data_IF_534365545364
#
_entry.id   IF_534365545364
#
_cell.length_a   1.000
_cell.length_b   1.000
_cell.length_c   1.000
_cell.angle_alpha   90.00
_cell.angle_beta   90.00
_cell.angle_gamma   90.00
#
_symmetry.space_group_name_H-M   'P 1'
#
loop_
_entity.id
_entity.type
_entity.pdbx_description
1 polymer ?
#
# COMPACT_ATOMS: atom_id res chain seq x y z
N UNK A 1 9.45 -11.49 17.59
CA UNK A 1 9.07 -9.50 16.62
C UNK A 1 10.31 -9.17 16.33
N UNK A 2 9.81 -9.09 15.13
CA UNK A 2 11.20 -8.16 14.27
C UNK A 2 10.78 -6.62 14.29
N UNK A 3 12.12 -5.91 14.62
CA UNK A 3 11.86 -4.64 14.05
C UNK A 3 12.23 -4.37 12.67
N UNK A 4 11.42 -3.82 11.65
CA UNK A 4 11.70 -3.67 10.74
C UNK A 4 13.48 -2.81 10.57
N UNK A 5 14.04 -2.80 11.38
CA UNK A 5 15.51 -2.16 11.52
C UNK A 5 16.31 -3.48 11.71
N UNK A 6 15.98 -4.41 11.93
CA UNK A 6 16.61 -5.27 12.17
C UNK A 6 16.82 -7.03 11.62
N UNK A 7 16.28 -6.34 10.05
CA UNK A 7 16.32 -7.45 8.82
C UNK A 7 18.23 -8.04 9.18
N UNK A 8 18.51 -8.63 9.86
CA UNK A 8 19.60 -9.53 9.86
C UNK A 8 19.58 -10.17 8.53
N UNK A 9 21.29 -9.84 7.98
CA UNK A 9 21.65 -10.57 6.33
C UNK A 9 20.87 -11.16 6.09
N UNK A 10 19.61 -11.08 5.60
CA UNK A 10 18.51 -12.10 4.17
C UNK A 10 19.39 -11.68 2.89
N UNK A 11 20.00 -10.33 2.78
CA UNK A 11 19.83 -9.75 1.53
C UNK A 11 20.96 -10.83 0.47
N UNK A 12 21.68 -11.63 0.90
CA UNK A 12 22.29 -12.79 0.24
C UNK A 12 21.38 -13.98 -0.37
N UNK A 13 20.29 -14.37 0.28
CA UNK A 13 19.48 -15.09 -0.90
C UNK A 13 18.82 -14.85 -1.56
N UNK A 14 18.26 -13.21 -1.34
CA UNK A 14 17.58 -13.08 -2.96
C UNK A 14 18.36 -12.22 -3.63
N UNK A 15 19.53 -12.41 -4.02
CA UNK A 15 19.95 -11.72 -4.62
C UNK A 15 20.66 -12.79 -6.28
N UNK A 16 20.34 -14.03 -5.39
CA UNK A 16 20.65 -15.22 -6.77
C UNK A 16 19.77 -15.78 -7.62
N UNK A 17 18.29 -15.04 -7.43
CA UNK A 17 17.16 -15.07 -8.22
C UNK A 17 16.63 -14.16 -9.31
N UNK A 18 17.87 -13.17 -9.06
CA UNK A 18 18.07 -12.02 -10.18
C UNK A 18 18.98 -12.47 -11.44
N UNK A 19 18.26 -12.68 -12.61
CA UNK A 19 19.03 -12.91 -13.72
C UNK A 19 19.98 -11.75 -14.39
N UNK A 20 21.19 -11.94 -14.32
CA UNK A 20 22.14 -11.26 -14.51
C UNK A 20 21.93 -11.08 -15.79
N UNK A 21 22.12 -9.52 -16.58
CA UNK A 21 22.38 -9.39 -18.19
C UNK A 21 23.36 -9.18 -18.81
N UNK A 22 22.86 -11.08 -19.26
CA UNK A 22 24.32 -11.42 -20.15
C UNK A 22 24.59 -10.24 -21.08
N UNK A 23 25.58 -9.64 -21.76
CA UNK A 23 26.15 -8.85 -23.44
C UNK A 23 26.19 -10.08 -24.63
N UNK A 24 24.80 -9.31 -25.35
CA UNK A 24 25.40 -9.74 -26.82
C UNK A 24 24.69 -9.42 -27.86
N UNK A 25 25.19 -7.86 -28.98
CA UNK A 25 25.15 -7.97 -30.34
C UNK A 25 23.74 -7.21 -30.67
N UNK A 26 23.83 -6.51 -31.48
CA UNK A 26 23.04 -5.54 -32.51
C UNK A 26 22.56 -6.19 -33.80
N UNK A 27 21.41 -6.20 -34.51
CA UNK A 27 21.68 -6.12 -35.85
C UNK A 27 20.07 -5.29 -36.36
N UNK A 28 20.71 -4.50 -37.15
CA UNK A 28 19.54 -3.51 -37.92
C UNK A 28 18.48 -4.63 -38.94
N UNK A 29 16.91 -3.73 -38.48
CA UNK A 29 16.54 -4.26 -39.48
C UNK A 29 14.97 -3.74 -39.39
N UNK A 30 14.80 -2.53 -40.28
CA UNK A 30 13.48 -1.96 -40.47
C UNK A 30 12.19 -2.69 -41.39
N UNK A 31 11.28 -2.57 -40.51
CA UNK A 31 9.44 -2.48 -41.15
C UNK A 31 8.88 -1.84 -40.72
N UNK A 32 7.43 -1.36 -41.46
CA UNK A 32 6.45 -0.68 -41.49
C UNK A 32 5.47 -0.96 -40.48
N UNK A 33 5.15 0.54 -39.69
CA UNK A 33 4.17 0.93 -39.14
C UNK A 33 2.67 -0.11 -39.13
N UNK A 34 2.38 -0.71 -37.77
CA UNK A 34 1.16 -0.32 -37.06
C UNK A 34 0.80 0.46 -35.55
N UNK A 35 0.96 1.33 -35.35
CA UNK A 35 0.32 2.28 -33.77
C UNK A 35 -0.59 1.38 -33.75
N UNK A 36 -1.33 0.36 -32.76
CA UNK A 36 -2.20 0.17 -31.95
C UNK A 36 -2.87 1.49 -31.29
N UNK A 37 -3.32 1.87 -32.01
CA UNK A 37 -3.93 2.84 -30.50
C UNK A 37 -4.43 1.85 -29.20
N UNK A 38 -4.10 2.18 -28.35
CA UNK A 38 -5.15 1.61 -27.14
C UNK A 38 -6.09 2.34 -26.42
N UNK A 39 -7.01 2.22 -27.14
CA UNK A 39 -8.15 3.04 -26.71
C UNK A 39 -8.65 2.40 -25.44
N UNK A 40 -8.54 3.20 -24.48
CA UNK A 40 -8.68 2.79 -22.57
C UNK A 40 -10.22 3.13 -22.96
N UNK A 41 -10.63 1.58 -22.34
CA UNK A 41 -11.85 1.07 -22.28
C UNK A 41 -12.07 1.47 -20.94
N UNK A 42 -13.48 2.06 -20.15
CA UNK A 42 -13.46 1.78 -18.93
C UNK A 42 -14.12 -0.03 -18.15
N UNK A 43 -13.28 -0.47 -17.46
CA UNK A 43 -14.04 -1.27 -17.38
C UNK A 43 -15.48 -1.58 -17.15
N UNK A 44 -16.38 -0.87 -16.86
CA UNK A 44 -17.91 -1.07 -16.63
C UNK A 44 -18.33 -1.31 -17.92
N UNK A 45 -17.75 -0.53 -19.38
CA UNK A 45 -17.83 -0.50 -20.37
C UNK A 45 -17.57 -2.13 -21.40
N UNK A 46 -16.50 -2.88 -20.40
CA UNK A 46 -15.99 -3.97 -20.68
C UNK A 46 -17.02 -5.50 -20.25
N UNK A 47 -17.46 -4.67 -19.29
CA UNK A 47 -18.63 -6.36 -18.59
C UNK A 47 -19.63 -5.81 -18.89
N UNK A 48 -20.23 -5.04 -19.94
CA UNK A 48 -21.42 -4.97 -20.82
C UNK A 48 -22.66 -4.34 -19.31
N UNK A 49 -22.70 -3.59 -18.49
CA UNK A 49 -22.92 -3.08 -17.27
C UNK A 49 -23.40 -1.91 -17.73
N UNK A 50 -24.96 -1.66 -17.84
CA UNK A 50 -25.48 -0.69 -18.01
C UNK A 50 -25.28 0.06 -17.19
N UNK A 51 -24.43 1.46 -17.49
CA UNK A 51 -24.99 2.73 -16.18
C UNK A 51 -26.08 2.98 -15.56
N UNK A 52 -26.43 3.27 -14.46
CA UNK A 52 -27.76 3.61 -14.19
C UNK A 52 -27.53 5.27 -14.09
N UNK A 53 -27.80 5.73 -14.76
CA UNK A 53 -27.79 7.42 -15.16
C UNK A 53 -28.62 7.87 -14.02
N UNK A 54 -28.36 8.28 -12.72
CA UNK A 54 -28.76 9.38 -11.46
C UNK A 54 -28.75 10.53 -11.90
N UNK A 55 -30.06 10.49 -12.96
CA UNK A 55 -30.04 12.49 -13.17
C UNK A 55 -30.77 12.94 -11.81
N UNK A 56 -30.32 12.96 -11.11
CA UNK A 56 -31.19 14.15 -9.54
C UNK A 56 -30.08 14.99 -9.15
N UNK A 57 -30.50 16.28 -10.17
CA UNK A 57 -30.06 17.30 -9.10
C UNK A 57 -31.58 18.29 -8.94
N UNK A 58 -32.00 19.24 -8.08
CA UNK A 58 -30.71 19.95 -7.16
C UNK A 58 -31.38 20.34 -5.83
N UNK A 59 -30.31 20.62 -5.08
CA UNK A 59 -30.89 21.80 -3.94
C UNK A 59 -30.97 20.76 -2.54
N UNK A 60 -30.07 20.57 -1.94
CA UNK A 60 -29.42 21.10 -0.68
C UNK A 60 -27.94 20.66 -0.82
N UNK A 61 -27.22 22.11 -0.37
CA UNK A 61 -25.60 21.85 -0.34
C UNK A 61 -25.45 21.27 1.14
N UNK A 62 -25.24 19.81 1.44
CA UNK A 62 -25.20 19.35 2.29
C UNK A 62 -23.75 18.91 2.50
N UNK A 63 -22.81 19.97 2.56
CA UNK A 63 -20.96 19.34 3.11
C UNK A 63 -20.83 18.76 2.33
N UNK A 64 -20.42 18.11 0.96
CA UNK A 64 -18.80 18.04 0.22
C UNK A 64 -18.07 18.85 0.85
N UNK A 65 -18.00 19.83 2.16
CA UNK A 65 -16.96 19.99 3.08
C UNK A 65 -15.90 19.31 3.36
N UNK A 66 -15.31 19.16 2.62
CA UNK A 66 -13.86 18.88 2.90
C UNK A 66 -13.37 17.38 3.99
N UNK A 67 -13.52 16.27 3.28
CA UNK A 67 -12.46 14.98 4.02
C UNK A 67 -11.14 16.09 4.52
N UNK A 68 -11.18 17.13 5.17
CA UNK A 68 -9.99 17.14 5.95
C UNK A 68 -9.66 16.26 6.61
N UNK A 69 -7.97 15.94 6.79
CA UNK A 69 -7.88 14.82 7.43
C UNK A 69 -7.90 14.59 8.64
N UNK A 70 -9.15 14.50 9.39
CA UNK A 70 -9.65 14.24 10.71
C UNK A 70 -9.02 12.81 11.02
N UNK A 71 -7.67 12.72 11.38
CA UNK A 71 -7.22 11.44 11.91
C UNK A 71 -8.04 11.28 12.60
N UNK A 72 -9.07 10.05 12.40
CA UNK A 72 -10.00 9.30 13.07
C UNK A 72 -9.19 8.63 14.21
N UNK A 73 -10.01 8.95 15.43
CA UNK A 73 -9.55 8.63 16.57
C UNK A 73 -9.08 6.98 16.57
N UNK A 74 -8.00 6.01 17.17
CA UNK A 74 -7.86 4.82 17.41
C UNK A 74 -8.61 4.20 18.50
N UNK A 75 -9.56 3.28 18.00
CA UNK A 75 -10.16 2.55 19.00
C UNK A 75 -9.50 1.66 20.19
N UNK A 76 -10.01 1.87 21.11
CA UNK A 76 -9.42 1.31 22.54
C UNK A 76 -9.12 -0.06 22.16
N UNK A 77 -9.72 -1.05 21.12
CA UNK A 77 -9.40 -2.29 21.15
C UNK A 77 -8.02 -2.08 20.57
N UNK A 78 -7.57 -1.33 19.39
CA UNK A 78 -6.11 -1.21 18.73
C UNK A 78 -5.04 -0.35 19.65
N UNK A 79 -5.43 -0.61 20.70
CA UNK A 79 -4.54 0.61 21.78
C UNK A 79 -4.22 -0.68 22.68
N UNK A 80 -3.05 -0.79 22.93
CA UNK A 80 -2.91 -1.98 24.04
C UNK A 80 -2.55 -1.37 25.44
N UNK A 81 -3.07 -1.22 26.68
CA UNK A 81 -3.41 -0.67 27.69
C UNK A 81 -2.16 -0.63 28.41
N UNK A 82 -1.77 0.62 29.34
CA UNK A 82 -0.86 0.94 29.78
C UNK A 82 0.31 0.41 28.93
N UNK A 83 0.74 0.16 27.84
CA UNK A 83 1.50 0.84 26.69
C UNK A 83 1.55 1.77 25.52
N UNK A 84 2.72 2.21 25.13
CA UNK A 84 2.60 3.21 23.71
C UNK A 84 2.67 2.26 22.28
N UNK A 85 1.63 1.62 22.58
CA UNK A 85 1.66 0.50 21.59
C UNK A 85 0.21 0.80 20.97
N UNK A 86 -0.15 0.09 19.83
CA UNK A 86 -1.26 -0.32 18.76
C UNK A 86 -0.80 -1.78 17.82
N UNK A 87 -1.69 -2.12 17.49
CA UNK A 87 -1.82 -3.32 16.71
C UNK A 87 -2.85 -2.91 15.30
N UNK A 88 -2.61 -3.11 14.34
CA UNK A 88 -3.59 -3.09 13.05
C UNK A 88 -3.64 -1.38 12.89
N UNK A 89 -3.42 -0.19 13.18
CA UNK A 89 -3.96 0.97 13.39
C UNK A 89 -3.05 2.08 12.53
N UNK A 90 -3.07 1.37 11.31
CA UNK A 90 -2.36 2.14 10.02
C UNK A 90 -3.47 3.11 9.55
N UNK A 91 -4.89 3.01 9.60
CA UNK A 91 -5.64 3.81 8.95
C UNK A 91 -5.87 5.11 10.00
N UNK A 92 -5.50 5.06 10.92
CA UNK A 92 -5.38 6.53 11.80
C UNK A 92 -4.31 7.16 11.69
N UNK A 93 -3.26 7.20 11.27
CA UNK A 93 -1.97 7.72 10.90
C UNK A 93 -1.24 7.99 12.28
N UNK A 94 -1.01 9.20 13.30
CA UNK A 94 -0.15 9.57 14.57
C UNK A 94 -0.92 9.14 15.53
N UNK A 95 -1.13 7.82 16.22
CA UNK A 95 -2.33 8.04 16.96
C UNK A 95 -1.45 8.38 18.65
N UNK A 96 -2.11 9.49 19.55
CA UNK A 96 -1.68 10.01 20.39
C UNK A 96 -0.58 8.89 21.20
N UNK A 97 0.23 9.35 21.70
CA UNK A 97 0.84 8.72 22.93
C UNK A 97 1.60 7.16 22.58
N UNK A 98 1.56 7.40 21.23
CA UNK A 98 1.62 5.37 20.57
C UNK A 98 3.33 5.82 19.87
N UNK A 99 4.28 5.39 20.23
CA UNK A 99 5.56 5.17 19.20
C UNK A 99 5.77 3.69 19.06
N UNK A 100 5.14 2.64 18.81
CA UNK A 100 5.29 1.67 17.84
C UNK A 100 3.81 1.03 17.47
N UNK A 101 4.31 0.55 16.34
CA UNK A 101 2.82 -0.27 15.23
C UNK A 101 3.11 -1.69 15.10
N UNK A 102 2.31 -2.31 15.84
CA UNK A 102 2.38 -4.06 15.23
C UNK A 102 1.72 -4.31 14.32
N UNK A 103 1.83 -4.92 13.00
CA UNK A 103 1.34 -5.67 12.40
C UNK A 103 1.01 -7.13 12.29
N UNK A 104 0.18 -7.55 12.57
CA UNK A 104 -0.40 -8.95 13.08
C UNK A 104 -0.29 -9.69 12.14
N UNK A 105 -0.55 -9.27 10.99
CA UNK A 105 -0.31 -10.31 9.61
C UNK A 105 -0.53 -9.83 8.38
N UNK A 106 -0.82 -10.46 7.00
CA UNK A 106 -0.58 -9.43 5.68
C UNK A 106 -2.01 -9.61 5.49
N UNK A 107 -2.72 -8.93 5.96
CA UNK A 107 -4.74 -8.53 4.76
C UNK A 107 -4.92 -7.29 4.79
N UNK A 108 -5.73 -7.19 3.94
CA UNK A 108 -5.83 -5.42 3.54
C UNK A 108 -6.58 -5.01 4.75
N UNK A 109 -7.48 -5.21 5.35
CA UNK A 109 -8.20 -4.94 6.09
C UNK A 109 -6.98 -4.37 7.59
N UNK A 110 -6.42 -5.44 7.36
CA UNK A 110 -5.08 -4.96 8.76
C UNK A 110 -4.11 -3.73 8.51
N UNK A 111 -3.54 -3.92 7.36
CA UNK A 111 -2.50 -3.22 6.56
C UNK A 111 -3.34 -1.83 6.21
N UNK A 112 -4.47 -1.62 6.54
CA UNK A 112 -5.01 -0.28 5.71
C UNK A 112 -4.79 0.90 6.31
N UNK A 113 -4.38 1.99 5.21
CA UNK A 113 -4.08 2.68 5.49
C UNK A 113 -1.89 2.97 5.23
N UNK A 114 -1.39 1.90 5.30
CA UNK A 114 -0.60 1.72 5.45
C UNK A 114 0.72 2.21 4.31
N UNK A 115 1.33 2.60 3.98
CA UNK A 115 2.08 3.27 2.59
C UNK A 115 3.49 3.47 2.94
N UNK A 116 3.92 3.20 2.03
CA UNK A 116 5.33 3.52 1.33
C UNK A 116 6.54 5.06 1.97
N UNK A 117 5.05 6.04 2.18
CA UNK A 117 5.50 7.35 3.58
C UNK A 117 5.49 7.30 4.70
N UNK A 118 4.95 5.79 5.21
CA UNK A 118 4.68 5.56 6.80
C UNK A 118 5.48 6.18 8.11
N UNK A 119 5.50 7.43 8.63
CA UNK A 119 6.34 8.44 8.99
C UNK A 119 6.08 8.42 10.43
N UNK A 120 4.90 7.88 10.94
CA UNK A 120 4.47 7.44 12.18
C UNK A 120 4.96 6.50 12.86
N UNK A 121 6.05 5.94 12.96
CA UNK A 121 6.45 5.20 14.27
C UNK A 121 6.84 3.93 13.66
N UNK A 122 7.22 2.89 14.20
CA UNK A 122 8.37 1.80 13.50
C UNK A 122 7.52 0.61 13.93
N UNK A 123 7.45 -0.03 12.39
CA UNK A 123 6.31 -1.38 12.19
C UNK A 123 7.37 -2.44 12.93
N UNK A 124 6.50 -3.27 13.61
CA UNK A 124 7.07 -4.38 14.60
C UNK A 124 6.42 -5.73 13.86
N UNK A 125 6.56 -6.78 13.17
CA UNK A 125 5.60 -7.83 12.59
C UNK A 125 6.92 -9.08 12.34
N UNK A 126 6.09 -10.21 11.98
CA UNK A 126 7.02 -11.36 11.46
C UNK A 126 7.70 -11.21 10.49
N UNK A 127 8.68 -12.05 10.43
CA UNK A 127 9.97 -11.75 8.72
C UNK A 127 8.89 -12.35 7.62
N UNK A 128 7.90 -12.91 7.58
CA UNK A 128 7.11 -13.18 6.56
C UNK A 128 6.49 -11.74 5.75
N UNK A 129 5.64 -11.50 7.11
CA UNK A 129 4.85 -10.03 6.69
C UNK A 129 5.77 -8.91 6.35
N UNK A 130 7.25 -8.92 6.82
CA UNK A 130 7.76 -7.78 6.15
C UNK A 130 8.64 -7.70 5.27
N UNK A 131 8.68 -9.11 4.34
CA UNK A 131 9.10 -9.42 3.46
C UNK A 131 7.45 -9.21 2.57
N UNK A 132 6.19 -9.61 2.77
CA UNK A 132 5.05 -9.22 2.10
C UNK A 132 5.12 -7.36 1.96
N UNK A 133 5.20 -6.59 3.02
CA UNK A 133 5.21 -4.86 2.89
C UNK A 133 6.33 -4.62 1.97
N UNK A 134 7.78 -5.41 1.82
CA UNK A 134 8.56 -4.85 1.31
C UNK A 134 7.83 -4.99 -0.22
N UNK A 135 7.53 -6.39 -1.30
CA UNK A 135 7.29 -6.43 -2.15
C UNK A 135 5.93 -6.39 -2.83
N UNK A 136 5.29 -6.11 -1.82
CA UNK A 136 3.92 -5.54 -2.09
C UNK A 136 3.38 -3.89 -1.96
N UNK A 137 3.45 -3.41 -0.62
CA UNK A 137 3.37 -2.43 -0.56
C UNK A 137 5.01 -1.20 -0.68
N UNK A 138 5.67 -1.44 -0.70
CA UNK A 138 7.16 -0.72 -1.19
C UNK A 138 7.44 -0.27 0.26
N UNK A 139 7.09 -0.60 1.20
CA UNK A 139 7.52 0.02 2.51
C UNK A 139 9.06 -0.42 3.16
N UNK A 140 9.69 0.96 2.79
CA UNK A 140 11.27 0.85 3.66
C UNK A 140 10.91 0.22 4.70
N UNK A 141 12.21 -0.99 5.19
CA UNK A 141 13.06 -0.59 6.70
C UNK A 141 13.25 0.63 7.03
N UNK A 142 12.38 1.06 7.98
CA UNK A 142 13.14 2.19 8.72
C UNK A 142 13.87 1.96 9.76
#
# INVERSE_FOLDING_TARGET
MVKLKETVDFDSYVDNFLPQPDSVDGCEGGADKKRRRLTQKNLFQLWGLENPNLDLRPSTATSLASRKNQQRLCPFYKRIAGTPFTVDAFCYGSVKGCSAYFLSHFHADHYIGLTKGWSHGPIYCTNLTARLLRICLYVSPS
#
